data_IF_309239163774
#
_entry.id   IF_309239163774
#
_cell.length_a   1.000
_cell.length_b   1.000
_cell.length_c   1.000
_cell.angle_alpha   90.00
_cell.angle_beta   90.00
_cell.angle_gamma   90.00
#
_symmetry.space_group_name_H-M   'P 1'
#
loop_
_entity.id
_entity.type
_entity.pdbx_description
1 polymer ?
#
# COMPACT_ATOMS: atom_id res chain seq x y z
N UNK A 1 29.02 4.57 8.17
CA UNK A 1 28.87 4.16 9.24
C UNK A 1 27.31 4.64 9.11
N UNK A 2 26.38 4.10 8.59
CA UNK A 2 24.73 4.68 8.31
C UNK A 2 24.17 5.29 9.51
N UNK A 3 23.94 6.40 10.61
CA UNK A 3 23.40 6.55 11.30
C UNK A 3 21.49 6.26 11.84
N UNK A 4 21.19 6.74 10.53
CA UNK A 4 19.12 5.82 9.95
C UNK A 4 19.15 4.88 9.37
N UNK A 5 18.61 3.97 9.32
CA UNK A 5 18.41 2.94 8.50
C UNK A 5 16.52 3.43 7.96
N UNK A 6 16.07 3.50 6.80
CA UNK A 6 14.96 3.95 6.36
C UNK A 6 14.48 2.81 5.88
N UNK A 7 13.14 2.20 6.22
CA UNK A 7 12.56 1.10 4.87
C UNK A 7 11.53 2.10 4.78
N UNK A 8 11.74 2.61 3.36
CA UNK A 8 11.23 3.43 2.34
C UNK A 8 10.25 2.34 1.41
N UNK A 9 8.97 2.74 1.86
CA UNK A 9 7.67 1.88 0.51
C UNK A 9 6.85 2.87 0.40
N UNK A 10 6.68 3.66 1.08
CA UNK A 10 5.63 4.82 1.09
C UNK A 10 5.95 6.33 0.82
N UNK A 11 4.91 7.17 0.65
CA UNK A 11 5.41 8.97 -0.18
C UNK A 11 6.60 9.07 1.15
N UNK A 12 5.67 9.15 2.62
CA UNK A 12 6.87 9.17 3.68
C UNK A 12 7.86 8.88 4.30
N UNK A 13 7.82 7.25 3.76
CA UNK A 13 9.61 6.53 3.51
C UNK A 13 10.57 7.92 2.78
N UNK A 14 10.08 8.10 1.65
CA UNK A 14 10.84 8.76 0.90
C UNK A 14 11.13 10.28 1.34
N UNK A 15 10.06 11.12 1.52
CA UNK A 15 10.42 12.24 2.19
C UNK A 15 11.36 12.27 3.50
N UNK A 16 11.16 11.41 4.31
CA UNK A 16 12.37 10.93 5.46
C UNK A 16 13.60 10.82 4.84
N UNK A 17 13.96 10.12 3.79
CA UNK A 17 14.94 9.94 3.47
C UNK A 17 15.61 10.97 3.05
N UNK A 18 14.89 12.23 2.26
CA UNK A 18 15.09 13.16 1.10
C UNK A 18 15.63 14.29 2.46
N UNK A 19 14.88 14.59 3.59
CA UNK A 19 15.35 15.36 4.83
C UNK A 19 16.00 14.81 5.59
N UNK A 20 16.38 13.82 6.11
CA UNK A 20 17.97 13.33 6.63
C UNK A 20 18.90 13.53 5.76
N UNK A 21 18.89 13.66 4.53
CA UNK A 21 19.97 13.88 3.53
C UNK A 21 20.50 15.12 3.17
N UNK A 22 18.65 16.23 3.36
CA UNK A 22 19.38 17.58 3.24
C UNK A 22 20.02 18.02 4.84
N UNK A 23 19.59 17.45 5.80
CA UNK A 23 20.17 17.81 7.22
C UNK A 23 21.31 16.70 7.21
N UNK A 24 21.94 16.19 6.30
CA UNK A 24 23.50 15.87 6.42
C UNK A 24 23.37 14.70 7.58
N UNK A 25 22.99 13.94 7.29
CA UNK A 25 22.50 12.76 8.24
C UNK A 25 22.66 11.50 7.75
N UNK A 26 23.81 10.79 7.85
CA UNK A 26 24.41 9.40 7.19
C UNK A 26 23.07 8.81 6.83
N UNK A 27 22.36 8.44 5.77
CA UNK A 27 20.90 7.29 5.77
C UNK A 27 21.04 6.04 4.56
N UNK A 28 20.66 4.98 4.88
CA UNK A 28 20.78 4.01 4.25
C UNK A 28 19.29 3.67 4.11
N UNK A 29 18.44 4.13 2.60
CA UNK A 29 17.02 3.80 2.51
C UNK A 29 17.15 2.05 2.25
N UNK A 30 16.08 1.63 2.53
CA UNK A 30 15.43 0.41 2.26
C UNK A 30 14.05 0.29 1.27
N UNK A 31 14.02 -0.22 -0.21
CA UNK A 31 13.09 -0.33 -1.41
C UNK A 31 13.36 -1.87 -2.10
N UNK A 32 11.83 -2.17 -1.79
CA UNK A 32 11.31 -3.55 -2.29
C UNK A 32 11.67 -3.97 -3.86
N UNK A 33 11.77 -2.33 -4.70
CA UNK A 33 11.85 -2.41 -5.97
C UNK A 33 12.78 -1.65 -6.33
N UNK A 34 12.72 -1.87 -7.83
CA UNK A 34 13.47 -0.69 -8.98
C UNK A 34 12.60 0.21 -9.00
N UNK A 35 11.30 0.46 -8.70
CA UNK A 35 10.37 1.57 -9.67
C UNK A 35 10.69 2.60 -8.22
N UNK A 36 10.75 1.80 -6.57
CA UNK A 36 10.62 2.58 -5.40
C UNK A 36 12.39 3.20 -5.28
N UNK A 37 13.12 2.36 -6.04
CA UNK A 37 14.60 3.56 -5.88
C UNK A 37 14.60 4.29 -7.13
N UNK A 38 14.01 4.11 -7.80
CA UNK A 38 13.93 5.70 -8.96
C UNK A 38 13.37 6.66 -8.47
N UNK A 39 12.32 6.83 -6.85
CA UNK A 39 12.07 7.65 -6.08
C UNK A 39 12.78 8.75 -5.38
N UNK A 40 13.91 7.96 -5.29
CA UNK A 40 14.91 8.53 -4.43
C UNK A 40 16.60 8.61 -5.10
N UNK A 41 16.83 10.34 -4.76
CA UNK A 41 18.31 10.08 -5.29
C UNK A 41 18.94 10.06 -4.35
N UNK A 42 20.25 9.09 -4.90
CA UNK A 42 21.43 8.95 -3.97
C UNK A 42 22.15 10.03 -4.01
N UNK A 43 22.99 10.16 -2.74
CA UNK A 43 24.13 11.41 -2.86
C UNK A 43 25.56 10.91 -1.31
N UNK A 44 26.01 11.90 -1.20
CA UNK A 44 26.76 11.87 -0.12
C UNK A 44 26.61 10.97 1.03
N UNK A 45 25.25 11.74 1.64
CA UNK A 45 24.79 11.35 3.27
C UNK A 45 23.55 10.06 2.55
N UNK A 46 22.61 9.72 1.59
CA UNK A 46 21.32 8.65 0.98
C UNK A 46 22.21 7.87 0.34
N UNK A 47 22.08 6.45 0.40
CA UNK A 47 22.59 5.40 -0.15
C UNK A 47 21.48 4.45 -0.23
N UNK A 48 20.82 3.98 -1.63
CA UNK A 48 19.66 3.02 -1.61
C UNK A 48 19.94 1.68 -2.09
N UNK A 49 19.25 0.53 -0.92
CA UNK A 49 19.51 -0.44 -0.91
C UNK A 49 18.27 -0.81 -2.00
N UNK A 50 18.23 -1.66 -3.10
CA UNK A 50 16.89 -2.32 -3.57
C UNK A 50 16.95 -3.76 -3.85
N UNK A 51 15.88 -4.29 -2.84
CA UNK A 51 15.44 -5.66 -3.07
C UNK A 51 14.15 -6.14 -1.21
N UNK A 52 14.27 -7.30 -1.26
CA UNK A 52 13.58 -8.04 -0.15
C UNK A 52 14.34 -8.45 0.49
N UNK A 53 14.53 -8.48 1.74
CA UNK A 53 15.03 -8.36 2.86
C UNK A 53 14.05 -9.53 4.28
N UNK A 54 14.65 -10.54 4.25
CA UNK A 54 13.96 -11.15 5.28
C UNK A 54 14.21 -10.84 6.78
N UNK A 55 14.04 -11.47 7.59
CA UNK A 55 14.64 -11.33 9.54
C UNK A 55 16.19 -11.13 9.32
N UNK A 56 16.96 -12.19 8.74
CA UNK A 56 17.93 -12.70 9.85
C UNK A 56 19.12 -11.77 8.47
N UNK A 57 18.59 -11.27 7.26
CA UNK A 57 19.07 -10.24 5.94
C UNK A 57 19.35 -9.16 6.93
N UNK A 58 18.10 -8.69 7.67
CA UNK A 58 17.86 -7.29 8.26
C UNK A 58 19.29 -7.63 9.35
N UNK A 59 18.89 -8.79 10.17
CA UNK A 59 19.90 -8.89 11.51
C UNK A 59 21.45 -8.69 11.12
N UNK A 60 21.95 -9.06 9.77
CA UNK A 60 23.24 -8.65 9.34
C UNK A 60 23.54 -7.46 9.10
N UNK A 61 23.21 -6.96 8.97
CA UNK A 61 23.00 -5.32 8.07
C UNK A 61 22.95 -4.77 9.46
N UNK A 62 21.86 -4.83 10.09
CA UNK A 62 21.67 -3.77 11.87
C UNK A 62 23.04 -4.61 12.51
N UNK A 63 23.61 -5.34 12.48
CA UNK A 63 24.85 -5.52 13.30
C UNK A 63 26.17 -5.07 12.57
N UNK A 64 26.40 -4.99 11.44
CA UNK A 64 27.34 -4.77 10.97
C UNK A 64 27.13 -2.89 10.63
N UNK A 65 26.14 -2.24 10.49
CA UNK A 65 26.12 -1.00 10.16
C UNK A 65 26.05 -0.23 11.81
N UNK A 66 25.49 -1.10 12.20
CA UNK A 66 24.85 -0.55 13.88
C UNK A 66 24.13 1.02 14.07
N UNK A 67 23.56 1.47 13.06
CA UNK A 67 22.45 2.33 13.01
C UNK A 67 22.01 2.55 14.56
N UNK A 68 21.96 4.06 15.00
CA UNK A 68 21.26 4.60 15.69
C UNK A 68 19.92 4.34 16.02
N UNK A 69 19.34 4.03 14.90
CA UNK A 69 17.86 4.24 14.50
C UNK A 69 17.29 3.63 13.38
N UNK A 70 16.14 2.44 13.40
CA UNK A 70 15.98 1.97 12.28
C UNK A 70 14.40 2.78 12.40
N UNK A 71 13.86 3.14 11.18
CA UNK A 71 12.39 3.84 10.81
C UNK A 71 11.85 2.98 9.81
N UNK A 72 10.65 2.45 10.31
CA UNK A 72 9.69 1.30 9.01
C UNK A 72 8.66 2.43 8.52
N UNK A 73 8.86 3.03 7.98
CA UNK A 73 8.20 3.64 6.60
C UNK A 73 7.21 2.93 5.85
N UNK A 74 7.71 1.59 5.56
CA UNK A 74 6.78 0.19 5.09
C UNK A 74 5.25 0.84 4.80
N UNK A 75 4.82 0.04 3.84
CA UNK A 75 3.34 0.40 3.50
C UNK A 75 2.30 0.10 4.35
N UNK A 76 1.14 -0.16 4.83
CA UNK A 76 0.55 -0.44 5.92
C UNK A 76 0.02 -2.06 5.86
N UNK A 77 -0.06 -2.15 4.63
CA UNK A 77 -0.41 -3.61 4.17
C UNK A 77 0.82 -4.52 3.78
N UNK A 78 1.83 -3.96 3.99
CA UNK A 78 2.99 -4.92 3.85
C UNK A 78 3.62 -5.39 5.57
N UNK A 79 2.12 -6.13 6.28
CA UNK A 79 3.05 -6.53 7.57
C UNK A 79 4.01 -7.51 7.61
N UNK A 80 4.36 -8.03 6.76
CA UNK A 80 5.39 -9.52 6.55
C UNK A 80 6.68 -8.53 6.92
N UNK A 81 7.00 -7.49 6.21
CA UNK A 81 7.82 -7.05 6.29
C UNK A 81 8.07 -5.61 7.82
N UNK A 82 7.18 -5.39 8.15
CA UNK A 82 7.17 -5.09 9.61
C UNK A 82 7.49 -5.91 10.27
N UNK A 83 6.76 -6.79 10.76
CA UNK A 83 7.71 -7.96 11.46
C UNK A 83 8.55 -8.39 11.49
N UNK A 84 9.26 -8.55 10.16
CA UNK A 84 10.55 -8.40 10.07
C UNK A 84 12.20 -7.89 10.73
N UNK A 85 11.47 -6.27 10.04
CA UNK A 85 12.28 -4.99 10.75
C UNK A 85 12.05 -5.28 12.56
N UNK A 86 11.00 -5.22 13.05
CA UNK A 86 10.63 -5.26 14.96
C UNK A 86 11.37 -6.59 15.37
N UNK A 87 11.51 -7.73 14.32
CA UNK A 87 12.28 -8.69 15.11
C UNK A 87 13.67 -8.54 14.59
N UNK A 88 14.25 -8.07 14.01
CA UNK A 88 15.45 -7.92 13.46
C UNK A 88 16.05 -6.91 14.72
N UNK A 89 15.33 -5.71 14.88
CA UNK A 89 15.44 -4.77 16.02
C UNK A 89 15.33 -5.12 17.26
N UNK A 90 14.28 -6.05 17.71
CA UNK A 90 14.50 -6.71 18.61
C UNK A 90 15.93 -7.48 19.41
N UNK A 91 16.05 -8.67 18.15
CA UNK A 91 17.16 -9.26 18.63
C UNK A 91 18.74 -8.27 18.48
N UNK A 92 19.02 -7.50 17.61
CA UNK A 92 20.20 -7.26 17.31
C UNK A 92 20.09 -5.73 18.18
N UNK A 93 18.72 -5.31 19.54
CA UNK A 93 18.99 -4.14 20.29
C UNK A 93 18.58 -2.83 19.37
N UNK A 94 18.48 -2.60 18.38
CA UNK A 94 18.37 -1.67 17.75
C UNK A 94 17.02 -0.53 18.03
N UNK A 95 16.83 0.46 18.04
CA UNK A 95 16.04 1.23 18.37
C UNK A 95 14.99 1.48 17.04
N UNK A 96 13.84 1.15 17.26
CA UNK A 96 12.64 0.63 16.29
C UNK A 96 11.69 1.88 16.17
N UNK A 97 11.56 2.55 14.96
CA UNK A 97 10.25 3.48 15.25
C UNK A 97 9.26 3.39 14.09
N UNK A 98 8.46 3.09 14.01
CA UNK A 98 6.91 2.92 13.13
C UNK A 98 6.31 4.37 12.75
N UNK A 99 6.63 4.74 11.16
CA UNK A 99 5.76 6.02 10.77
C UNK A 99 4.73 5.36 10.14
N UNK A 100 3.58 5.76 11.03
CA UNK A 100 2.46 5.68 10.20
C UNK A 100 1.99 6.95 9.30
N UNK A 101 1.29 6.11 8.34
CA UNK A 101 0.29 6.83 7.36
C UNK A 101 -0.60 7.45 8.11
N UNK A 102 -1.28 8.47 8.40
CA UNK A 102 -2.29 9.00 8.40
C UNK A 102 -3.51 8.48 7.97
N UNK A 103 -4.44 7.87 8.92
CA UNK A 103 -5.60 7.15 8.10
C UNK A 103 -6.37 7.96 7.17
N UNK A 104 -7.47 7.85 6.54
CA UNK A 104 -8.47 8.52 5.66
C UNK A 104 -8.99 8.60 6.67
N UNK A 105 -10.15 9.06 6.52
CA UNK A 105 -11.52 10.25 6.81
C UNK A 105 -12.62 9.40 7.36
N UNK A 106 -13.52 8.79 8.55
CA UNK A 106 -14.01 8.45 8.17
C UNK A 106 -15.54 8.46 7.54
N UNK A 107 -16.03 7.86 6.56
CA UNK A 107 -17.39 7.77 5.88
C UNK A 107 -18.39 7.23 5.94
N UNK A 108 -19.35 7.48 6.79
CA UNK A 108 -20.51 7.14 7.35
C UNK A 108 -21.50 6.06 6.27
N UNK A 109 -21.44 6.61 4.89
CA UNK A 109 -21.92 6.02 3.79
C UNK A 109 -21.04 4.84 2.95
N UNK A 110 -19.65 4.51 3.98
CA UNK A 110 -19.20 3.36 3.70
C UNK A 110 -19.09 2.05 4.37
N UNK A 111 -19.17 1.02 4.03
CA UNK A 111 -18.91 -0.20 4.18
C UNK A 111 -17.51 -0.67 4.77
N UNK A 112 -17.19 -0.87 6.52
CA UNK A 112 -15.94 -1.23 6.70
C UNK A 112 -15.62 -2.57 7.09
N UNK A 113 -15.08 -3.49 6.47
CA UNK A 113 -14.58 -4.59 6.96
C UNK A 113 -12.97 -4.55 6.99
N UNK A 114 -12.98 -6.31 7.86
CA UNK A 114 -11.13 -6.12 8.48
C UNK A 114 -10.96 -7.30 7.16
N UNK A 115 -11.18 -7.57 6.77
CA UNK A 115 -10.51 -8.11 5.56
C UNK A 115 -11.40 -8.64 4.00
N UNK A 116 -10.28 -8.99 3.03
CA UNK A 116 -10.73 -9.36 1.74
C UNK A 116 -11.94 -9.77 1.23
N UNK A 117 -11.95 -11.67 2.43
CA UNK A 117 -12.71 -12.27 2.53
C UNK A 117 -14.13 -11.85 2.88
N UNK A 118 -13.74 -10.96 4.17
CA UNK A 118 -14.77 -10.08 4.62
C UNK A 118 -15.89 -8.94 3.68
N UNK A 119 -14.68 -8.75 2.69
CA UNK A 119 -15.21 -7.64 1.54
C UNK A 119 -16.43 -8.61 0.60
N UNK A 120 -15.93 -9.76 0.22
CA UNK A 120 -16.06 -10.52 -0.47
C UNK A 120 -17.41 -11.56 -0.05
N UNK A 121 -17.37 -11.64 1.08
CA UNK A 121 -18.78 -12.13 1.73
C UNK A 121 -19.88 -11.03 1.98
N UNK A 122 -19.56 -9.84 2.21
CA UNK A 122 -20.49 -8.93 1.75
C UNK A 122 -21.06 -8.54 0.65
N UNK A 123 -20.15 -8.68 -0.41
CA UNK A 123 -20.26 -8.45 -2.09
C UNK A 123 -21.46 -9.81 -2.14
N UNK A 124 -20.75 -11.07 -1.93
CA UNK A 124 -21.87 -12.07 -2.44
C UNK A 124 -23.35 -12.00 -2.34
N UNK A 125 -23.70 -10.76 -0.99
CA UNK A 125 -25.08 -11.14 -0.34
C UNK A 125 -25.58 -9.86 -1.06
N UNK A 126 -24.83 -9.32 -2.37
CA UNK A 126 -25.39 -7.87 -2.85
C UNK A 126 -25.81 -7.95 -4.59
N UNK A 127 -26.10 -7.26 -5.48
CA UNK A 127 -26.48 -6.95 -6.46
C UNK A 127 -25.97 -5.46 -6.88
N UNK A 128 -25.27 -6.11 -8.49
CA UNK A 128 -24.16 -5.09 -8.87
C UNK A 128 -23.11 -4.93 -9.19
N UNK A 129 -22.26 -4.43 -10.31
CA UNK A 129 -21.31 -4.42 -10.43
C UNK A 129 -20.25 -3.79 -9.09
N UNK A 130 -18.68 -4.24 -9.36
CA UNK A 130 -17.57 -3.68 -8.22
C UNK A 130 -16.47 -3.51 -9.39
N UNK A 131 -16.25 -2.14 -8.60
CA UNK A 131 -15.20 -2.14 -9.29
C UNK A 131 -13.62 -2.21 -7.89
N UNK A 132 -13.12 -3.31 -8.43
CA UNK A 132 -11.83 -3.67 -7.60
C UNK A 132 -10.94 -2.77 -7.64
N UNK A 133 -10.39 -1.92 -6.76
CA UNK A 133 -8.74 -0.99 -6.71
C UNK A 133 -8.27 -1.64 -5.41
N UNK A 134 -8.14 -2.89 -4.72
CA UNK A 134 -6.97 -3.38 -4.13
C UNK A 134 -6.08 -3.93 -4.61
N UNK A 135 -5.50 -3.86 -5.97
CA UNK A 135 -4.56 -4.46 -6.61
C UNK A 135 -4.54 -5.84 -6.57
N UNK A 136 -3.32 -6.51 -7.22
CA UNK A 136 -3.73 -7.94 -8.17
C UNK A 136 -3.24 -9.03 -6.92
N UNK A 137 -2.93 -8.54 -6.13
CA UNK A 137 -2.71 -9.71 -4.89
C UNK A 137 -3.60 -10.01 -3.99
N UNK A 138 -4.84 -9.14 -4.21
CA UNK A 138 -6.21 -9.52 -3.40
C UNK A 138 -7.05 -10.15 -4.42
N UNK A 139 -6.83 -9.99 -5.37
CA UNK A 139 -8.48 -10.55 -6.07
C UNK A 139 -8.66 -12.35 -6.31
N UNK A 140 -7.67 -13.05 -5.97
CA UNK A 140 -7.58 -14.28 -5.64
C UNK A 140 -8.73 -14.65 -4.41
N UNK A 141 -9.04 -13.81 -3.60
CA UNK A 141 -9.89 -14.06 -2.32
C UNK A 141 -11.32 -13.13 -2.92
N UNK A 142 -11.54 -12.69 -3.79
CA UNK A 142 -13.01 -12.74 -4.55
C UNK A 142 -12.89 -13.59 -5.81
N UNK A 143 -12.35 -14.50 -6.07
CA UNK A 143 -12.72 -15.55 -6.58
C UNK A 143 -14.14 -16.45 -6.55
N UNK A 144 -13.65 -16.62 -5.40
CA UNK A 144 -15.37 -17.58 -4.01
C UNK A 144 -16.79 -16.82 -4.70
N UNK A 145 -16.97 -15.85 -4.92
CA UNK A 145 -17.85 -14.68 -5.20
C UNK A 145 -18.73 -15.62 -6.73
N UNK A 146 -20.51 -15.92 -6.36
CA UNK A 146 -20.84 -15.71 -7.56
C UNK A 146 -20.81 -14.95 -8.35
N UNK A 147 -20.58 -15.08 -9.65
CA UNK A 147 -20.79 -14.50 -10.79
C UNK A 147 -19.78 -13.62 -10.99
N UNK A 148 -18.29 -13.21 -9.96
CA UNK A 148 -17.31 -12.76 -10.07
C UNK A 148 -16.85 -12.27 -11.67
N UNK A 149 -16.48 -13.22 -12.42
CA UNK A 149 -16.37 -12.92 -13.93
C UNK A 149 -17.19 -12.05 -14.32
N UNK A 150 -18.49 -11.70 -14.36
CA UNK A 150 -19.55 -10.79 -14.94
C UNK A 150 -19.80 -9.53 -14.07
N UNK A 151 -19.59 -9.53 -12.16
CA UNK A 151 -19.47 -8.51 -11.85
C UNK A 151 -18.40 -7.56 -11.78
N UNK A 152 -17.61 -8.64 -11.01
CA UNK A 152 -16.07 -7.49 -10.75
C UNK A 152 -15.12 -6.83 -11.68
N UNK A 153 -15.06 -6.24 -11.92
CA UNK A 153 -13.67 -4.97 -12.71
C UNK A 153 -12.95 -4.50 -11.48
N UNK A 154 -11.56 -5.49 -12.40
CA UNK A 154 -10.70 -5.51 -11.48
C UNK A 154 -9.01 -4.67 -11.75
N UNK A 155 -8.92 -3.42 -11.74
CA UNK A 155 -8.03 -2.19 -12.15
C UNK A 155 -6.48 -3.02 -10.84
N UNK A 156 -5.76 -2.74 -12.01
CA UNK A 156 -4.47 -3.58 -11.44
C UNK A 156 -2.91 -2.99 -12.16
N UNK A 157 -2.08 -2.95 -11.97
CA UNK A 157 -0.68 -2.30 -12.68
C UNK A 157 -0.69 -3.04 -13.91
N UNK A 158 -0.45 -2.25 -15.00
CA UNK A 158 -0.56 -2.92 -16.48
C UNK A 158 1.20 -3.73 -16.79
N UNK A 159 1.45 -4.23 -15.79
CA UNK A 159 2.82 -4.97 -15.80
C UNK A 159 2.51 -6.36 -16.12
N UNK A 160 3.09 -7.04 -17.18
CA UNK A 160 3.08 -8.46 -18.05
C UNK A 160 2.78 -9.65 -17.09
N UNK A 161 3.43 -9.65 -16.14
CA UNK A 161 3.10 -10.56 -15.36
C UNK A 161 1.96 -10.50 -14.16
N UNK A 162 1.35 -9.40 -14.02
CA UNK A 162 0.22 -8.83 -13.16
C UNK A 162 -0.84 -9.47 -14.43
N UNK A 163 -0.54 -8.95 -15.22
CA UNK A 163 -1.65 -8.83 -16.15
C UNK A 163 -2.36 -10.47 -16.82
N UNK A 164 -1.38 -11.15 -16.32
CA UNK A 164 -0.87 -13.14 -16.73
C UNK A 164 -1.93 -13.58 -15.65
N UNK A 165 -1.37 -13.01 -14.56
CA UNK A 165 -1.64 -13.93 -13.26
C UNK A 165 -2.89 -13.42 -12.96
N UNK A 166 -3.73 -12.09 -13.66
CA UNK A 166 -4.82 -12.05 -12.99
C UNK A 166 -6.36 -12.51 -14.22
N UNK A 167 -5.85 -12.86 -14.99
CA UNK A 167 -6.17 -13.64 -16.61
C UNK A 167 -7.10 -15.19 -15.62
N UNK A 168 -5.12 -15.67 -15.30
CA UNK A 168 -5.40 -16.93 -14.67
C UNK A 168 -6.57 -16.99 -13.66
N UNK A 169 -6.78 -15.98 -13.30
CA UNK A 169 -7.94 -15.87 -11.97
C UNK A 169 -9.25 -15.85 -13.06
N UNK A 170 -8.76 -15.93 -13.93
CA UNK A 170 -10.39 -15.51 -14.84
C UNK A 170 -11.16 -14.49 -14.87
N UNK A 171 -10.01 -13.15 -14.56
CA UNK A 171 -10.60 -11.95 -14.99
C UNK A 171 -9.85 -11.59 -16.35
N UNK A 172 -10.93 -11.23 -16.96
CA UNK A 172 -10.57 -10.98 -18.97
C UNK A 172 -11.39 -9.71 -19.60
N UNK A 173 -10.49 -9.24 -20.32
CA UNK A 173 -11.46 -8.56 -21.06
C UNK A 173 -11.86 -7.01 -20.82
N UNK A 174 -13.01 -6.41 -20.32
CA UNK A 174 -13.12 -5.29 -20.22
C UNK A 174 -13.21 -5.33 -18.19
N UNK A 175 -12.78 -6.69 -17.55
CA UNK A 175 -13.11 -7.62 -16.67
C UNK A 175 -11.63 -6.93 -16.38
N UNK A 176 -10.86 -6.98 -16.61
CA UNK A 176 -9.45 -6.62 -16.01
C UNK A 176 -9.20 -5.24 -16.53
N UNK A 177 -8.29 -4.43 -15.73
CA UNK A 177 -8.00 -2.70 -16.21
C UNK A 177 -6.71 -2.68 -15.72
N UNK A 178 -6.05 -2.53 -16.59
CA UNK A 178 -4.25 -2.51 -17.11
C UNK A 178 -4.54 -0.89 -16.48
N UNK A 179 -3.69 -0.27 -15.72
CA UNK A 179 -3.12 1.03 -15.32
C UNK A 179 -2.67 1.26 -14.66
N UNK A 180 -1.98 2.33 -14.42
CA UNK A 180 -1.12 2.99 -12.83
C UNK A 180 -1.30 3.82 -12.61
N UNK A 181 -1.67 4.23 -11.39
CA UNK A 181 -1.75 5.56 -10.45
C UNK A 181 -1.06 6.43 -10.70
N UNK A 182 -1.31 7.43 -9.74
CA UNK A 182 -2.41 7.76 -8.97
C UNK A 182 -3.64 8.20 -10.17
N UNK A 183 -4.97 8.61 -9.47
CA UNK A 183 -5.96 8.18 -10.27
C UNK A 183 -6.88 9.85 -9.51
N UNK A 184 -7.21 10.44 -10.12
CA UNK A 184 -7.72 11.32 -9.66
C UNK A 184 -9.52 11.02 -9.49
N UNK A 185 -10.11 11.79 -9.15
CA UNK A 185 -11.41 11.33 -8.41
C UNK A 185 -12.65 11.20 -9.88
N UNK A 186 -12.61 12.11 -11.33
CA UNK A 186 -13.11 12.35 -12.36
C UNK A 186 -12.57 11.12 -12.75
N UNK A 187 -11.00 10.15 -12.91
CA UNK A 187 -11.09 8.99 -13.24
C UNK A 187 -11.68 7.71 -12.92
N UNK A 188 -11.91 7.87 -11.28
CA UNK A 188 -12.40 6.89 -10.87
C UNK A 188 -14.21 6.84 -10.81
N UNK A 189 -14.08 7.96 -10.91
CA UNK A 189 -15.87 8.18 -11.51
C UNK A 189 -16.53 7.88 -12.64
N UNK A 190 -15.56 8.13 -13.49
CA UNK A 190 -16.07 7.49 -15.15
C UNK A 190 -15.84 6.42 -15.01
N UNK A 191 -14.90 5.73 -14.49
CA UNK A 191 -14.68 4.20 -14.41
C UNK A 191 -16.27 3.87 -13.76
N UNK A 192 -16.67 4.13 -12.38
CA UNK A 192 -17.42 3.53 -11.97
C UNK A 192 -19.07 3.43 -12.87
N UNK A 193 -19.15 4.81 -13.77
CA UNK A 193 -20.00 5.31 -14.52
C UNK A 193 -19.70 4.18 -15.99
N UNK A 194 -19.21 4.16 -16.01
CA UNK A 194 -18.67 3.40 -17.88
C UNK A 194 -18.94 1.78 -17.55
N UNK A 195 -18.85 1.44 -16.35
CA UNK A 195 -18.96 0.02 -15.91
C UNK A 195 -20.22 -0.43 -15.12
N UNK A 196 -21.03 0.84 -14.68
CA UNK A 196 -22.44 0.93 -14.13
C UNK A 196 -21.80 0.15 -12.51
N UNK A 197 -21.39 0.36 -11.91
CA UNK A 197 -20.69 -0.35 -10.65
C UNK A 197 -21.38 0.54 -9.77
N UNK A 198 -21.99 -0.45 -8.73
CA UNK A 198 -22.35 -0.01 -7.51
C UNK A 198 -21.86 -0.40 -6.33
N UNK A 199 -20.13 -0.61 -6.32
CA UNK A 199 -19.67 -1.17 -5.26
C UNK A 199 -18.42 -0.41 -5.80
N UNK A 200 -17.81 0.10 -4.71
CA UNK A 200 -15.99 0.42 -5.08
C UNK A 200 -14.92 -0.42 -4.04
N UNK A 201 -14.36 -0.72 -4.04
CA UNK A 201 -13.61 -1.68 -2.92
C UNK A 201 -12.20 -0.90 -3.24
N UNK A 202 -12.20 -0.63 -2.17
CA UNK A 202 -10.27 -0.28 -1.68
C UNK A 202 -10.49 -0.63 -0.37
N UNK A 203 -8.32 -0.29 -0.25
CA UNK A 203 -8.02 -0.30 0.76
C UNK A 203 -7.61 0.87 1.85
N UNK A 204 -7.61 1.14 2.74
CA UNK A 204 -7.54 2.52 3.66
C UNK A 204 -6.02 2.83 3.54
N UNK A 205 -5.76 3.30 2.31
CA UNK A 205 -4.38 3.46 2.08
C UNK A 205 -3.98 4.92 2.49
N UNK A 206 -4.65 5.38 3.22
CA UNK A 206 -4.45 7.16 3.46
C UNK A 206 -4.07 7.80 2.69
N UNK A 207 -4.08 9.44 2.41
CA UNK A 207 -4.59 10.79 1.61
C UNK A 207 -3.43 10.72 0.18
N UNK A 208 -1.99 10.19 0.59
CA UNK A 208 -1.18 9.93 -0.26
C UNK A 208 -1.69 8.13 -1.22
N UNK A 209 -2.21 7.64 -1.59
CA UNK A 209 -2.87 6.24 -1.40
C UNK A 209 -3.92 6.64 -2.93
N UNK A 210 -4.27 8.09 -2.59
CA UNK A 210 -5.86 8.47 -3.34
C UNK A 210 -7.05 7.82 -3.29
N UNK A 211 -6.69 7.54 -1.33
CA UNK A 211 -7.85 6.90 -0.67
C UNK A 211 -8.91 8.03 -1.18
N UNK A 212 -9.43 9.41 -0.99
CA UNK A 212 -10.08 10.33 -1.00
C UNK A 212 -10.45 10.50 -1.87
N UNK A 213 -9.94 10.65 -3.24
CA UNK A 213 -10.01 10.56 -4.21
C UNK A 213 -11.22 9.11 -4.56
N UNK A 214 -11.11 8.21 -4.43
CA UNK A 214 -12.29 7.22 -4.65
C UNK A 214 -13.64 7.16 -3.96
N UNK A 215 -13.03 7.87 -2.60
CA UNK A 215 -14.30 7.80 -1.68
C UNK A 215 -15.41 8.83 -2.16
N UNK A 216 -15.06 9.83 -2.84
CA UNK A 216 -15.27 10.95 -3.34
C UNK A 216 -15.88 10.59 -4.93
N UNK A 217 -15.39 9.88 -5.78
CA UNK A 217 -15.59 9.48 -6.69
C UNK A 217 -16.99 8.24 -6.24
N UNK A 218 -16.87 7.90 -5.41
CA UNK A 218 -17.90 6.65 -5.22
C UNK A 218 -19.26 7.21 -4.83
N UNK A 219 -19.09 8.44 -3.97
CA UNK A 219 -20.25 8.87 -3.36
C UNK A 219 -20.70 9.97 -4.12
N UNK A 220 -20.13 10.04 -4.75
CA UNK A 220 -20.75 11.17 -6.18
C UNK A 220 -21.12 10.15 -7.50
N UNK A 221 -21.04 9.08 -7.54
CA UNK A 221 -21.74 8.00 -8.45
C UNK A 221 -22.80 7.21 -7.72
N UNK A 222 -23.44 7.25 -6.39
CA UNK A 222 -24.04 6.72 -5.62
C UNK A 222 -23.40 5.45 -5.47
N UNK A 223 -22.49 5.01 -5.48
CA UNK A 223 -21.34 3.79 -5.29
C UNK A 223 -21.44 3.61 -3.81
N UNK A 224 -21.55 2.60 -3.14
CA UNK A 224 -21.35 2.54 -2.00
C UNK A 224 -19.81 1.78 -1.96
N UNK A 225 -18.84 2.53 -1.40
CA UNK A 225 -17.72 2.44 -0.96
C UNK A 225 -17.86 1.34 0.02
N UNK A 226 -16.70 0.11 -0.13
CA UNK A 226 -16.03 -0.82 0.96
C UNK A 226 -14.50 -0.99 1.33
N UNK A 227 -14.68 -0.97 1.83
CA UNK A 227 -13.21 -0.30 2.78
C UNK A 227 -12.96 -1.24 3.38
N UNK A 228 -11.45 -2.23 2.94
CA UNK A 228 -10.81 -3.12 3.90
C UNK A 228 -10.31 -2.08 4.78
N UNK A 229 -10.19 -2.58 5.89
CA UNK A 229 -9.05 -1.75 7.01
C UNK A 229 -7.78 -2.47 7.14
N UNK A 230 -7.04 -1.86 7.95
CA UNK A 230 -5.60 -1.88 7.83
C UNK A 230 -5.27 -3.70 8.76
N UNK A 231 -4.26 -4.34 8.25
CA UNK A 231 -3.90 -5.88 8.96
C UNK A 231 -3.59 -5.73 10.08
N UNK A 232 -3.08 -4.57 10.22
CA UNK A 232 -2.58 -4.64 11.77
C UNK A 232 -2.96 -3.34 12.72
N UNK A 233 -3.68 -3.41 13.72
CA UNK A 233 -3.30 -1.78 14.77
C UNK A 233 -1.76 -1.69 14.91
N UNK A 234 -1.12 -0.76 14.52
CA UNK A 234 -0.09 -0.45 14.74
C UNK A 234 -0.30 1.19 15.48
N UNK A 235 0.92 0.97 16.30
CA UNK A 235 1.37 2.02 17.19
C UNK A 235 2.27 2.99 16.23
N UNK A 236 2.16 3.98 16.33
CA UNK A 236 3.78 4.46 15.77
C UNK A 236 3.93 6.49 15.85
N UNK A 237 4.13 7.23 15.01
CA UNK A 237 4.71 8.56 15.46
C UNK A 237 4.21 8.85 13.38
N UNK A 238 3.01 9.53 13.49
CA UNK A 238 3.02 10.62 12.18
C UNK A 238 4.14 10.95 11.65
N UNK A 239 4.28 11.90 10.31
CA UNK A 239 5.40 12.26 9.55
C UNK A 239 5.65 13.77 10.08
N UNK A 240 4.82 14.21 11.09
CA UNK A 240 4.68 15.89 11.48
C UNK A 240 5.34 15.65 12.83
N UNK A 241 6.35 14.22 13.32
CA UNK A 241 6.69 14.25 14.59
C UNK A 241 7.93 14.38 14.45
N UNK A 242 8.22 13.55 13.25
CA UNK A 242 10.04 13.24 12.87
C UNK A 242 10.23 14.64 12.37
N UNK A 243 9.92 15.22 12.23
CA UNK A 243 10.36 17.12 11.37
C UNK A 243 10.13 18.04 12.90
N UNK A 244 10.57 17.39 14.14
CA UNK A 244 10.52 18.35 14.76
C UNK A 244 11.62 17.86 15.98
#
# INVERSE_FOLDING_TARGET
MYKVLVFAGTTEGYEICRFLADHKIETKGFVATEYGSKSLTENEFLTVQTGRLDAADMEEVFLQEKPEMVLDATHPYAAEVTVNIRTACENTRTAYYRVLREAGEHEDRAVYVDSVQAAADYLDQTQGNVLLTTGSKELAGFTGMKDYQNRLYARVLSLPNVMKACAELGFEGKHLIGMQGPFSRELNAAMLRQYDCRYLVTKDTGKAGGFQDKIDAALECDAVPVIIGRPLKEEGMSLSLIHI
#
